data_IF_144947145627
#
_entry.id   IF_144947145627
#
_cell.length_a   1.000
_cell.length_b   1.000
_cell.length_c   1.000
_cell.angle_alpha   90.00
_cell.angle_beta   90.00
_cell.angle_gamma   90.00
#
_symmetry.space_group_name_H-M   'P 1'
#
loop_
_entity.id
_entity.type
_entity.pdbx_description
1 polymer ?
#
# COMPACT_ATOMS: atom_id res chain seq x y z
N UNK A 1 23.90 5.28 -2.78
CA UNK A 1 22.84 5.40 -3.66
C UNK A 1 21.42 5.40 -2.42
N UNK A 2 20.96 6.01 -2.62
CA UNK A 2 19.99 6.27 -1.99
C UNK A 2 18.42 5.52 -2.67
N UNK A 3 17.66 4.44 -2.33
CA UNK A 3 16.76 3.31 -3.17
C UNK A 3 15.83 3.86 -2.62
N UNK A 4 14.56 4.27 -3.50
CA UNK A 4 13.61 4.47 -3.49
C UNK A 4 12.83 3.32 -2.65
N UNK A 5 12.27 3.90 -1.63
CA UNK A 5 11.55 2.98 -0.43
C UNK A 5 9.77 2.54 -1.21
N UNK A 6 9.36 1.40 -1.34
CA UNK A 6 7.99 1.24 -0.80
C UNK A 6 7.29 1.10 0.30
N UNK A 7 6.10 1.83 0.77
CA UNK A 7 5.36 1.50 1.95
C UNK A 7 4.06 0.83 1.45
N UNK A 8 3.58 0.00 2.50
CA UNK A 8 2.45 -0.53 2.36
C UNK A 8 1.34 -0.29 3.59
N UNK A 9 0.59 -0.02 3.82
CA UNK A 9 -0.48 -0.08 4.69
C UNK A 9 -1.38 -0.62 5.16
N UNK A 10 -1.35 -1.54 6.17
CA UNK A 10 -2.41 -2.70 6.26
C UNK A 10 -3.31 -3.13 7.52
N UNK A 11 -3.49 -3.70 7.80
CA UNK A 11 -3.86 -3.84 9.31
C UNK A 11 -4.24 -5.89 9.41
N UNK A 12 -3.48 -6.21 8.74
CA UNK A 12 -3.07 -7.65 8.77
C UNK A 12 -1.50 -7.69 9.36
N UNK A 13 -1.68 -8.81 10.39
CA UNK A 13 -0.45 -8.72 10.92
C UNK A 13 0.66 -9.95 9.71
N UNK A 14 1.46 -9.19 9.32
CA UNK A 14 2.47 -9.53 7.94
C UNK A 14 4.00 -9.57 8.83
N UNK A 15 5.17 -10.44 8.54
CA UNK A 15 6.05 -10.34 8.94
C UNK A 15 7.02 -10.83 7.65
N UNK A 16 8.31 -10.13 7.62
CA UNK A 16 9.38 -9.72 7.00
C UNK A 16 9.59 -11.24 6.08
N UNK A 17 9.28 -11.41 4.71
CA UNK A 17 9.47 -12.46 3.94
C UNK A 17 8.15 -12.74 3.24
N UNK A 18 6.96 -12.06 3.89
CA UNK A 18 5.48 -12.35 3.48
C UNK A 18 5.76 -11.74 2.32
N UNK A 19 4.87 -12.63 1.27
CA UNK A 19 4.41 -12.01 -0.10
C UNK A 19 3.25 -11.75 -0.04
N UNK A 20 2.67 -10.58 -0.40
CA UNK A 20 0.86 -10.42 -0.48
C UNK A 20 0.91 -10.08 -2.32
N UNK A 21 -0.10 -11.06 -2.50
CA UNK A 21 -0.56 -11.21 -3.87
C UNK A 21 -1.63 -10.56 -4.29
N UNK A 22 -2.08 -10.83 -5.54
CA UNK A 22 -3.67 -10.34 -6.44
C UNK A 22 -4.51 -11.60 -5.18
N UNK A 23 -5.62 -10.89 -5.34
CA UNK A 23 -6.76 -11.58 -5.21
C UNK A 23 -7.41 -11.89 -3.68
N UNK A 24 -6.73 -10.92 -2.71
CA UNK A 24 -7.42 -10.63 -1.70
C UNK A 24 -8.72 -10.05 -1.76
N UNK A 25 -9.38 -9.78 -0.75
CA UNK A 25 -10.81 -9.05 -0.69
C UNK A 25 -10.33 -7.57 -0.64
N UNK A 26 -11.07 -6.80 -1.34
CA UNK A 26 -11.06 -5.35 -1.40
C UNK A 26 -11.41 -4.81 0.02
N UNK A 27 -10.79 -3.70 0.25
CA UNK A 27 -10.76 -2.98 1.50
C UNK A 27 -12.39 -1.79 1.05
N UNK A 28 -12.65 -1.75 -0.38
CA UNK A 28 -13.50 -0.75 -0.52
C UNK A 28 -15.18 -1.68 -0.97
N UNK A 29 -14.58 -2.81 -1.47
CA UNK A 29 -15.60 -3.28 -2.30
C UNK A 29 -16.11 -4.49 -2.00
N UNK A 30 -16.78 -5.24 -0.78
CA UNK A 30 -17.21 -6.79 -0.64
C UNK A 30 -17.56 -7.83 -1.65
N UNK A 31 -17.55 -6.92 -3.17
CA UNK A 31 -18.07 -7.80 -3.88
C UNK A 31 -17.03 -8.40 -4.74
N UNK A 32 -15.58 -8.46 -5.18
CA UNK A 32 -14.57 -8.34 -5.97
C UNK A 32 -13.26 -8.46 -4.93
N UNK A 33 -12.29 -9.80 -5.20
CA UNK A 33 -11.19 -9.54 -5.15
C UNK A 33 -10.39 -8.33 -6.06
N UNK A 34 -9.24 -8.12 -5.15
CA UNK A 34 -8.93 -6.98 -5.84
C UNK A 34 -7.89 -8.05 -6.69
N UNK A 35 -7.81 -6.81 -8.18
CA UNK A 35 -6.55 -7.39 -9.48
C UNK A 35 -5.44 -6.77 -9.34
N UNK A 36 -4.81 -6.13 -7.96
CA UNK A 36 -4.06 -4.93 -8.04
C UNK A 36 -3.48 -5.28 -6.31
N UNK A 37 -2.17 -5.07 -6.04
CA UNK A 37 -1.82 -4.57 -4.56
C UNK A 37 -0.78 -3.21 -4.92
N UNK A 38 -1.42 -2.44 -3.61
CA UNK A 38 -1.05 -1.09 -4.36
C UNK A 38 -0.05 -1.01 -2.84
N UNK A 39 0.71 -0.17 -3.06
CA UNK A 39 1.86 0.79 -2.27
C UNK A 39 2.42 2.03 -2.77
N UNK A 40 3.28 2.90 -2.05
CA UNK A 40 3.19 3.94 -2.20
C UNK A 40 5.10 4.24 -1.46
N UNK A 41 5.21 6.44 -2.07
CA UNK A 41 6.62 6.22 -2.04
C UNK A 41 6.94 7.28 -1.24
N UNK A 42 5.17 7.55 -0.23
CA UNK A 42 5.31 8.58 1.02
C UNK A 42 4.57 7.91 2.20
N UNK A 43 5.01 8.13 2.98
CA UNK A 43 4.14 7.28 4.31
C UNK A 43 2.74 8.13 4.74
N UNK A 44 2.24 9.47 4.40
CA UNK A 44 1.37 9.63 4.41
C UNK A 44 0.14 8.97 3.43
N UNK A 45 0.24 8.84 2.17
CA UNK A 45 -0.11 7.51 1.25
C UNK A 45 -0.54 6.24 1.85
N UNK A 46 0.55 5.85 2.55
CA UNK A 46 0.71 4.28 3.36
C UNK A 46 -0.63 4.11 4.77
N UNK A 47 -0.16 5.68 5.33
CA UNK A 47 -0.77 6.03 6.27
C UNK A 47 -2.52 5.92 6.13
N UNK A 48 -2.93 6.01 4.84
CA UNK A 48 -4.44 6.36 4.48
C UNK A 48 -4.78 4.78 3.87
N UNK A 49 -3.94 4.06 3.43
CA UNK A 49 -3.93 2.61 2.91
C UNK A 49 -4.25 1.58 4.46
N UNK A 50 -3.27 2.15 5.36
CA UNK A 50 -3.99 1.56 6.91
C UNK A 50 -5.22 1.90 7.45
N UNK A 51 -5.43 3.00 7.44
CA UNK A 51 -7.01 3.63 8.12
C UNK A 51 -7.79 3.00 7.30
N UNK A 52 -7.94 2.50 6.32
CA UNK A 52 -9.09 2.11 5.10
C UNK A 52 -9.00 0.89 4.92
N UNK A 53 -7.71 0.15 5.22
CA UNK A 53 -7.90 -1.44 5.32
C UNK A 53 -8.83 -2.45 6.07
N UNK A 54 -9.68 -3.52 5.44
CA UNK A 54 -10.93 -3.87 6.52
C UNK A 54 -10.21 -4.65 7.65
N UNK A 55 -11.24 -4.50 8.78
CA UNK A 55 -10.81 -5.18 9.92
C UNK A 55 -10.79 -4.36 11.45
N UNK A 56 -10.62 -5.02 12.10
CA UNK A 56 -10.52 -4.31 14.06
C UNK A 56 -9.29 -4.08 14.13
N UNK A 57 -8.04 -5.34 13.42
CA UNK A 57 -6.75 -4.95 13.62
C UNK A 57 -5.76 -3.57 13.58
N UNK A 58 -5.01 -4.20 14.16
CA UNK A 58 -4.22 -2.73 14.53
C UNK A 58 -3.60 -2.56 12.83
N UNK A 59 -3.60 -0.84 12.60
CA UNK A 59 -2.89 -0.61 11.99
C UNK A 59 -1.49 -0.52 11.86
N UNK A 60 -0.92 -1.11 10.88
CA UNK A 60 0.42 -0.81 10.17
C UNK A 60 1.16 -0.55 9.30
N UNK A 61 2.24 -0.15 8.86
CA UNK A 61 3.06 0.73 7.76
C UNK A 61 4.28 -0.81 7.93
N UNK A 62 4.19 -1.11 6.54
CA UNK A 62 5.31 -1.95 6.32
C UNK A 62 6.42 -1.40 5.06
N UNK A 63 7.74 -1.31 4.79
CA UNK A 63 8.84 -1.56 3.77
C UNK A 63 8.32 -2.86 2.69
N UNK A 64 8.22 -2.09 1.76
CA UNK A 64 7.96 -3.25 0.78
C UNK A 64 8.84 -3.09 -0.39
N UNK A 65 9.31 -4.38 -1.43
CA UNK A 65 10.01 -4.47 -2.50
C UNK A 65 8.58 -4.86 -3.95
N UNK A 66 8.54 -4.20 -4.69
CA UNK A 66 7.64 -4.85 -5.59
C UNK A 66 8.33 -5.95 -6.37
N UNK A 67 7.84 -7.25 -6.60
CA UNK A 67 8.32 -8.40 -7.18
C UNK A 67 7.93 -8.58 -8.74
N UNK A 68 7.21 -7.26 -9.56
CA UNK A 68 6.60 -7.82 -10.58
C UNK A 68 6.89 -6.20 -10.86
N UNK A 69 5.95 -5.85 -12.19
CA UNK A 69 5.90 -4.67 -13.03
C UNK A 69 5.08 -3.63 -11.98
N UNK A 70 5.91 -2.37 -12.02
CA UNK A 70 5.25 -1.25 -10.88
C UNK A 70 4.36 -0.58 -12.21
N UNK A 71 3.42 -0.01 -12.29
CA UNK A 71 2.39 1.01 -12.62
C UNK A 71 1.90 1.87 -11.84
N UNK A 72 1.67 3.41 -12.21
CA UNK A 72 0.90 3.86 -11.95
C UNK A 72 -0.27 3.82 -11.20
N UNK A 73 -0.89 4.34 -9.50
CA UNK A 73 -2.11 3.79 -9.46
C UNK A 73 -3.13 5.46 -10.05
N UNK A 74 -3.57 4.80 -10.75
CA UNK A 74 -5.11 5.65 -11.31
C UNK A 74 -5.66 6.39 -10.70
N UNK A 75 -6.39 5.36 -9.30
CA UNK A 75 -7.26 5.87 -8.38
C UNK A 75 -6.79 6.67 -7.77
N UNK A 76 -5.60 7.64 -7.56
CA UNK A 76 -5.11 8.58 -7.08
C UNK A 76 -4.24 9.59 -7.82
N UNK A 77 -4.35 9.01 -8.86
CA UNK A 77 -3.18 9.79 -10.17
C UNK A 77 -4.20 10.81 -10.91
N UNK A 78 -5.20 10.52 -10.71
CA UNK A 78 -6.17 11.46 -11.24
C UNK A 78 -6.56 12.37 -10.97
N UNK A 79 -7.22 12.39 -9.65
CA UNK A 79 -7.59 13.51 -8.86
C UNK A 79 -6.77 15.02 -9.03
N UNK A 80 -5.37 14.66 -9.36
CA UNK A 80 -4.32 16.09 -9.85
C UNK A 80 -3.56 15.74 -11.42
N UNK A 81 -3.29 16.57 -11.34
CA UNK A 81 -1.79 16.34 -12.98
C UNK A 81 -0.63 15.43 -12.32
N UNK A 82 -0.72 14.11 -12.65
CA UNK A 82 0.36 13.48 -12.63
C UNK A 82 0.30 12.28 -11.32
N UNK A 83 1.01 11.61 -11.14
CA UNK A 83 1.40 11.02 -9.44
C UNK A 83 2.15 11.67 -8.19
N UNK A 84 1.53 12.62 -7.77
CA UNK A 84 1.61 13.34 -6.89
C UNK A 84 2.61 12.79 -5.87
N UNK A 85 1.40 11.69 -5.87
CA UNK A 85 0.99 10.96 -4.20
C UNK A 85 1.96 9.78 -4.06
N UNK A 86 3.03 9.63 -4.96
CA UNK A 86 3.48 8.76 -5.93
C UNK A 86 3.22 7.12 -5.52
N UNK A 87 1.96 7.09 -5.82
CA UNK A 87 1.39 5.79 -5.30
C UNK A 87 1.12 4.76 -6.40
N UNK A 88 1.33 3.92 -6.10
CA UNK A 88 1.82 2.39 -7.39
C UNK A 88 0.64 1.37 -7.22
N UNK A 89 0.87 0.63 -8.12
CA UNK A 89 -0.06 -0.64 -8.22
C UNK A 89 0.72 -1.61 -9.09
N UNK A 90 0.82 -2.98 -7.98
CA UNK A 90 1.09 -4.12 -9.53
C UNK A 90 0.31 -5.36 -9.52
N UNK A 91 0.26 -6.13 -11.11
CA UNK A 91 -0.31 -7.15 -11.13
C UNK A 91 0.66 -7.91 -11.33
N UNK A 92 -0.18 -9.62 -11.82
CA UNK A 92 0.26 -10.67 -12.36
C UNK A 92 0.62 -10.71 -13.86
N UNK A 93 1.85 -11.12 -14.37
CA UNK A 93 2.34 -11.03 -15.72
C UNK A 93 3.13 -12.47 -15.05
N UNK A 94 2.90 -14.02 -15.02
CA UNK A 94 4.18 -14.50 -14.62
C UNK A 94 4.65 -15.22 -14.21
N UNK A 95 4.76 -14.49 -12.78
CA UNK A 95 5.51 -15.12 -11.39
C UNK A 95 4.85 -15.08 -10.38
N UNK A 96 4.69 -15.00 -8.64
CA UNK A 96 4.39 -14.52 -7.81
C UNK A 96 4.56 -12.98 -7.98
N UNK A 97 3.94 -12.01 -8.39
CA UNK A 97 3.70 -10.87 -8.16
C UNK A 97 3.30 -10.28 -7.35
N UNK A 98 3.70 -9.04 -6.74
CA UNK A 98 2.87 -7.98 -5.59
C UNK A 98 3.77 -7.18 -5.06
N UNK A 99 4.11 -7.51 -3.79
CA UNK A 99 4.87 -6.86 -2.83
C UNK A 99 5.10 -7.60 -1.60
N UNK A 100 6.83 -7.96 -1.48
CA UNK A 100 7.57 -8.44 0.29
C UNK A 100 7.72 -7.49 0.80
N UNK A 101 7.64 -7.90 1.84
CA UNK A 101 7.95 -7.28 3.21
C UNK A 101 9.12 -7.39 3.75
N UNK A 102 10.21 -6.19 3.21
CA UNK A 102 11.24 -6.38 3.65
C UNK A 102 11.86 -5.69 5.25
N UNK A 103 10.80 -5.14 6.01
CA UNK A 103 10.93 -4.62 7.19
C UNK A 103 10.13 -4.60 7.87
N UNK A 104 10.64 -4.76 9.51
CA UNK A 104 9.19 -4.61 9.97
C UNK A 104 8.68 -4.02 10.21
N UNK A 105 6.88 -4.35 10.88
CA UNK A 105 5.46 -2.94 10.65
C UNK A 105 6.46 -1.53 11.89
N UNK A 106 6.36 -0.40 11.49
CA UNK A 106 6.46 0.79 12.17
C UNK A 106 4.89 1.17 12.65
N UNK A 107 4.76 1.42 13.87
CA UNK A 107 3.53 2.07 14.75
C UNK A 107 3.16 3.27 13.64
N UNK A 108 2.17 3.15 13.12
CA UNK A 108 1.45 4.39 12.45
C UNK A 108 1.65 5.42 13.37
N UNK A 109 2.28 6.65 12.57
CA UNK A 109 2.45 8.34 13.22
C UNK A 109 0.94 8.21 13.29
N UNK A 110 0.32 8.47 14.74
CA UNK A 110 -0.95 8.98 15.26
C UNK A 110 -1.10 10.15 14.42
N UNK A 111 -2.23 10.46 13.56
CA UNK A 111 -2.42 11.87 12.73
C UNK A 111 -3.02 12.58 14.36
N UNK A 112 -2.19 14.11 14.59
CA UNK A 112 -3.12 14.88 15.80
C UNK A 112 -4.11 14.90 14.63
N UNK A 113 -5.57 14.80 15.28
CA UNK A 113 -6.85 15.22 15.06
C UNK A 113 -6.36 16.39 15.09
N UNK A 114 -6.50 17.30 13.50
CA UNK A 114 -6.40 18.77 13.45
C UNK A 114 -4.89 18.83 13.02
N UNK A 115 -5.01 18.48 11.57
CA UNK A 115 -4.40 19.93 10.54
C UNK A 115 -5.70 19.15 9.03
N UNK A 116 -7.20 19.53 8.75
CA UNK A 116 -7.11 19.09 7.11
C UNK A 116 -6.55 20.45 6.48
N UNK A 117 -5.59 20.39 5.40
CA UNK A 117 -5.08 21.73 4.90
C UNK A 117 -5.94 20.89 3.42
N UNK A 118 -6.35 21.66 2.84
CA UNK A 118 -6.81 21.82 1.20
C UNK A 118 -6.05 20.79 0.39
#
# INVERSE_FOLDING_TARGET
MFSQSFFHGSRVDLTIGDLIVVGHDSNFRRARPLSWVYFACTLDAAIWGAELAVGDDRQRIYVAEPSGTVFDDLNLTDMFPGNRTMSYRSRLSGFPCGIRITAPAVRPVRRRRGLAVT
#
